data_IF_719486343269
#
_entry.id   IF_719486343269
#
_cell.length_a   1.000
_cell.length_b   1.000
_cell.length_c   1.000
_cell.angle_alpha   90.00
_cell.angle_beta   90.00
_cell.angle_gamma   90.00
#
_symmetry.space_group_name_H-M   'P 1'
#
loop_
_entity.id
_entity.type
_entity.pdbx_description
1 polymer ?
#
# COMPACT_ATOMS: atom_id res chain seq x y z
N UNK A 1 7.76 27.13 -27.16
CA UNK A 1 6.42 26.03 -26.16
C UNK A 1 7.44 24.61 -26.02
N UNK A 2 7.87 24.13 -25.14
CA UNK A 2 8.03 22.48 -25.57
C UNK A 2 6.86 21.63 -24.96
N UNK A 3 6.27 21.07 -26.30
CA UNK A 3 5.08 19.48 -26.45
C UNK A 3 6.13 18.86 -25.53
N UNK A 4 5.57 18.60 -24.34
CA UNK A 4 6.20 17.26 -23.78
C UNK A 4 5.36 16.20 -24.41
N UNK A 5 6.05 14.96 -24.99
CA UNK A 5 5.30 13.98 -25.29
C UNK A 5 4.23 13.47 -24.68
N UNK A 6 3.00 12.83 -25.08
CA UNK A 6 1.85 12.49 -24.14
C UNK A 6 2.07 10.91 -23.59
N UNK A 7 3.49 10.24 -23.58
CA UNK A 7 4.00 10.00 -22.95
C UNK A 7 4.86 10.34 -21.24
N UNK A 8 5.47 10.91 -21.72
CA UNK A 8 6.23 11.85 -20.72
C UNK A 8 4.92 12.31 -19.66
N UNK A 9 4.27 13.07 -20.65
CA UNK A 9 2.86 13.59 -19.46
C UNK A 9 2.49 12.35 -18.63
N UNK A 10 1.96 11.13 -19.43
CA UNK A 10 1.21 10.32 -18.71
C UNK A 10 2.50 9.31 -17.36
N UNK A 11 3.68 9.48 -17.61
CA UNK A 11 4.43 9.17 -17.01
C UNK A 11 4.91 9.70 -15.57
N UNK A 12 4.63 11.37 -15.91
CA UNK A 12 4.52 12.27 -14.89
C UNK A 12 3.08 12.09 -13.83
N UNK A 13 1.92 12.12 -14.61
CA UNK A 13 1.08 11.99 -13.47
C UNK A 13 1.21 10.39 -12.94
N UNK A 14 1.57 9.41 -13.16
CA UNK A 14 1.77 8.10 -13.07
C UNK A 14 2.50 8.05 -11.45
N UNK A 15 3.86 9.13 -11.82
CA UNK A 15 4.81 9.08 -10.41
C UNK A 15 3.92 10.19 -9.69
N UNK A 16 3.22 11.22 -9.93
CA UNK A 16 2.60 11.46 -8.41
C UNK A 16 1.53 10.81 -7.43
N UNK A 17 1.06 9.97 -8.33
CA UNK A 17 0.03 8.96 -8.09
C UNK A 17 1.03 7.95 -7.60
N UNK A 18 1.92 7.48 -7.85
CA UNK A 18 2.87 6.92 -6.87
C UNK A 18 3.53 7.35 -5.68
N UNK A 19 3.83 8.83 -5.62
CA UNK A 19 4.49 9.55 -4.47
C UNK A 19 3.21 9.44 -3.43
N UNK A 20 2.35 9.77 -4.11
CA UNK A 20 0.72 10.03 -2.95
C UNK A 20 0.14 8.58 -2.12
N UNK A 21 0.65 7.57 -3.24
CA UNK A 21 0.45 6.27 -2.49
C UNK A 21 1.45 6.00 -1.58
N UNK A 22 2.72 6.53 -1.58
CA UNK A 22 3.80 5.76 -1.00
C UNK A 22 3.67 6.43 0.54
N UNK A 23 3.10 8.24 0.36
CA UNK A 23 2.87 8.43 1.35
C UNK A 23 1.45 7.84 2.37
N UNK A 24 0.72 7.81 1.60
CA UNK A 24 -0.32 7.01 2.63
C UNK A 24 -0.13 6.12 2.79
N UNK A 25 0.88 4.98 2.08
CA UNK A 25 1.19 3.36 2.78
C UNK A 25 2.57 4.14 4.20
N UNK A 26 3.00 4.81 4.37
CA UNK A 26 4.04 5.16 5.10
C UNK A 26 3.11 5.71 6.41
N UNK A 27 1.76 6.70 5.90
CA UNK A 27 1.02 6.77 7.25
C UNK A 27 0.70 5.08 8.31
N UNK A 28 0.88 3.67 7.97
CA UNK A 28 0.71 2.57 8.27
C UNK A 28 2.08 2.00 8.74
N UNK A 29 3.04 2.71 8.59
CA UNK A 29 4.24 2.26 9.27
C UNK A 29 4.17 1.74 10.33
N UNK A 30 3.80 1.94 11.32
CA UNK A 30 3.39 1.44 12.73
C UNK A 30 3.01 0.07 12.86
N UNK A 31 2.40 -0.01 11.82
CA UNK A 31 1.08 -1.07 11.73
C UNK A 31 1.75 -2.40 11.25
N UNK A 32 2.57 -2.30 10.22
CA UNK A 32 3.25 -2.72 9.36
C UNK A 32 4.51 -3.53 10.45
N UNK A 33 5.09 -2.96 10.75
CA UNK A 33 6.62 -2.79 11.20
C UNK A 33 6.22 -3.79 12.48
N UNK A 34 4.90 -4.17 13.02
CA UNK A 34 4.87 -5.06 14.28
C UNK A 34 4.56 -6.34 13.59
N UNK A 35 4.63 -6.15 12.12
CA UNK A 35 4.32 -7.62 11.40
C UNK A 35 5.15 -7.74 10.47
N UNK A 36 6.52 -8.37 10.54
CA UNK A 36 7.73 -8.56 9.92
C UNK A 36 7.47 -9.03 8.54
N UNK A 37 6.94 -9.75 7.98
CA UNK A 37 6.27 -9.96 6.67
C UNK A 37 5.84 -9.12 5.54
N UNK A 38 4.75 -7.93 6.44
CA UNK A 38 4.68 -6.92 6.02
C UNK A 38 5.53 -5.87 5.90
N UNK A 39 6.39 -5.86 6.81
CA UNK A 39 7.37 -4.47 6.56
C UNK A 39 8.61 -5.50 5.56
N UNK A 40 9.10 -6.36 5.02
CA UNK A 40 9.47 -6.84 4.09
C UNK A 40 8.94 -6.69 2.53
N UNK A 41 7.73 -7.04 2.58
CA UNK A 41 6.56 -6.38 1.68
C UNK A 41 7.09 -5.25 0.87
N UNK A 42 6.51 -4.11 2.18
CA UNK A 42 6.68 -2.66 2.12
C UNK A 42 7.97 -2.12 1.46
N UNK A 43 9.08 -2.91 2.26
CA UNK A 43 10.46 -2.28 2.12
C UNK A 43 10.47 -2.93 0.09
N UNK A 44 10.51 -3.68 -0.15
CA UNK A 44 10.32 -3.97 -1.64
C UNK A 44 9.58 -3.36 -2.25
N UNK A 45 8.55 -3.21 -2.31
CA UNK A 45 7.17 -2.16 -3.18
C UNK A 45 8.29 -0.31 -3.03
N UNK A 46 8.77 0.34 -1.95
CA UNK A 46 9.13 1.00 -1.69
C UNK A 46 10.42 1.22 -2.67
N UNK A 47 11.44 0.16 -2.98
CA UNK A 47 12.23 -0.10 -3.64
C UNK A 47 12.26 -0.30 -4.74
N UNK A 48 11.20 -0.53 -5.39
CA UNK A 48 10.18 -1.22 -6.92
C UNK A 48 10.16 0.25 -7.14
N UNK A 49 9.39 1.09 -6.60
CA UNK A 49 8.62 2.87 -6.87
C UNK A 49 10.18 3.79 -7.66
N UNK A 50 11.17 3.28 -6.64
CA UNK A 50 12.19 4.45 -6.83
C UNK A 50 13.34 3.78 -8.06
N UNK A 51 13.13 2.57 -8.44
CA UNK A 51 14.20 1.79 -9.34
C UNK A 51 13.53 1.63 -10.59
N UNK A 52 12.49 1.30 -10.65
CA UNK A 52 11.24 0.65 -11.61
C UNK A 52 10.85 1.47 -12.85
N UNK A 53 10.88 1.10 -14.10
CA UNK A 53 11.05 1.81 -15.37
C UNK A 53 9.31 2.37 -15.89
N UNK A 54 8.67 0.67 -15.17
CA UNK A 54 7.12 0.76 -15.17
C UNK A 54 6.36 1.10 -14.10
N UNK A 55 5.88 2.38 -14.45
CA UNK A 55 5.15 3.14 -13.74
C UNK A 55 3.72 2.69 -13.37
N UNK A 56 3.44 1.98 -14.63
CA UNK A 56 2.25 1.36 -14.44
C UNK A 56 1.96 0.48 -13.32
N UNK A 57 2.83 -0.76 -13.86
CA UNK A 57 3.07 -1.91 -12.75
C UNK A 57 3.66 -1.33 -10.89
N UNK A 58 4.44 -0.82 -10.92
CA UNK A 58 4.56 0.13 -9.70
C UNK A 58 3.03 0.62 -8.89
N UNK A 59 2.19 1.27 -9.65
CA UNK A 59 0.98 1.74 -9.19
C UNK A 59 0.36 0.92 -8.77
N UNK A 60 0.29 -0.56 -9.70
CA UNK A 60 -0.83 -1.43 -9.41
C UNK A 60 -0.17 -2.59 -8.41
N UNK A 61 1.01 -2.46 -8.00
CA UNK A 61 1.22 -2.94 -6.92
C UNK A 61 1.32 -2.57 -5.34
N UNK A 62 1.27 -1.27 -5.46
CA UNK A 62 1.02 -0.08 -4.64
C UNK A 62 -0.72 -0.43 -4.34
N UNK A 63 -0.82 -0.05 -4.57
CA UNK A 63 -2.77 -0.22 -4.98
C UNK A 63 -2.77 -1.51 -4.19
N UNK A 64 -2.50 -2.87 -4.39
CA UNK A 64 -2.31 -4.15 -3.72
C UNK A 64 -1.96 -4.09 -2.94
N UNK A 65 -1.24 -3.64 -2.17
CA UNK A 65 -0.54 -3.60 -0.82
C UNK A 65 -1.40 -3.05 0.15
N UNK A 66 -1.55 -1.51 -0.39
CA UNK A 66 -2.78 -0.61 0.26
C UNK A 66 -4.39 -1.46 0.78
N UNK A 67 -4.16 -2.13 -0.81
CA UNK A 67 -5.87 -2.86 -0.09
C UNK A 67 -5.82 -4.06 1.09
N UNK A 68 -4.48 -5.10 0.57
CA UNK A 68 -4.39 -5.69 1.84
C UNK A 68 -4.29 -5.34 2.89
N UNK A 69 -3.33 -4.18 3.43
CA UNK A 69 -2.85 -3.46 4.57
C UNK A 69 -4.32 -3.18 5.39
N UNK A 70 -4.87 -2.60 4.52
CA UNK A 70 -6.33 -2.24 4.96
C UNK A 70 -7.40 -3.12 5.43
N UNK A 71 -7.33 -4.55 4.55
CA UNK A 71 -8.08 -5.31 5.00
C UNK A 71 -7.79 -6.01 6.15
N UNK A 72 -6.72 -6.76 5.96
CA UNK A 72 -5.63 -6.78 7.27
C UNK A 72 -5.97 -6.18 8.77
N UNK A 73 -5.87 -5.33 8.69
CA UNK A 73 -6.16 -3.85 9.47
C UNK A 73 -7.21 -4.26 9.97
N UNK A 74 -8.44 -4.04 9.55
CA UNK A 74 -10.07 -4.53 9.06
C UNK A 74 -10.44 -5.96 9.92
N UNK A 75 -9.80 -6.77 9.89
CA UNK A 75 -9.67 -8.31 10.36
C UNK A 75 -9.29 -8.59 11.57
N UNK A 76 -7.73 -7.56 11.87
CA UNK A 76 -7.43 -7.69 13.66
C UNK A 76 -8.25 -6.76 14.14
N UNK A 77 -8.86 -5.62 13.24
CA UNK A 77 -9.96 -4.84 14.50
C UNK A 77 -10.97 -5.54 14.69
N UNK A 78 -11.42 -6.09 13.46
CA UNK A 78 -12.49 -7.01 13.94
C UNK A 78 -12.97 -7.99 14.90
N UNK A 79 -14.17 -7.82 16.05
CA UNK A 79 -14.06 -8.33 17.29
C UNK A 79 -14.26 -9.69 17.28
N UNK A 80 -13.24 -10.68 17.78
CA UNK A 80 -13.77 -12.09 18.51
C UNK A 80 -14.32 -11.90 19.67
N UNK A 81 -15.19 -10.35 19.68
CA UNK A 81 -16.15 -10.43 20.78
C UNK A 81 -17.30 -11.21 20.36
N UNK A 82 -17.43 -12.50 19.58
CA UNK A 82 -18.65 -13.26 19.72
C UNK A 82 -18.47 -14.63 19.89
N UNK A 83 -17.37 -14.86 20.92
CA UNK A 83 -16.98 -16.21 21.53
C UNK A 83 -16.80 -16.46 22.80
N UNK A 84 -17.08 -15.41 23.68
CA UNK A 84 -17.29 -15.52 24.98
C UNK A 84 -18.76 -15.18 25.66
N UNK A 85 -19.76 -15.55 24.80
CA UNK A 85 -21.15 -14.78 25.60
C UNK A 85 -22.30 -15.85 25.75
N UNK A 86 -22.09 -16.99 25.93
CA UNK A 86 -22.82 -17.78 25.73
C UNK A 86 -22.40 -19.37 27.04
N UNK A 87 -21.89 -18.75 28.09
CA UNK A 87 -21.76 -19.97 28.91
C UNK A 87 -22.38 -19.26 30.59
N UNK A 88 -23.58 -19.03 30.28
CA UNK A 88 -24.06 -18.94 31.57
C UNK A 88 -26.04 -19.62 31.54
N UNK A 89 -26.27 -20.38 32.52
CA UNK A 89 -27.42 -21.00 32.79
C UNK A 89 -27.95 -22.04 32.07
#
# INVERSE_FOLDING_TARGET
>A
MEQFSEKEAKNAELQIVIDSLLETIRGYRDFFSAHPPLQKRWEALEKEAETASDKKTVKDNLVGFLNYVAAFKGESESPREQRQSSTSR
#
